data_IF_476914115246
#
_entry.id   IF_476914115246
#
_cell.length_a   1.000
_cell.length_b   1.000
_cell.length_c   1.000
_cell.angle_alpha   90.00
_cell.angle_beta   90.00
_cell.angle_gamma   90.00
#
_symmetry.space_group_name_H-M   'P 1'
#
loop_
_entity.id
_entity.type
_entity.pdbx_description
1 polymer ?
#
# COMPACT_ATOMS: atom_id res chain seq x y z
N UNK A 1 -16.02 9.76 19.37
CA UNK A 1 -15.39 9.12 20.50
C UNK A 1 -14.26 8.95 19.74
N UNK A 2 -13.07 9.01 19.86
CA UNK A 2 -11.55 9.18 19.15
C UNK A 2 -11.44 7.92 20.05
N UNK A 3 -11.23 6.76 19.49
CA UNK A 3 -10.50 5.43 19.81
C UNK A 3 -10.46 5.15 21.61
N UNK A 4 -11.81 5.64 22.07
CA UNK A 4 -11.83 5.30 23.97
C UNK A 4 -12.64 4.34 24.00
N UNK A 5 -13.25 3.76 22.97
CA UNK A 5 -14.47 2.59 23.31
C UNK A 5 -14.36 1.80 21.59
N UNK A 6 -13.97 0.24 21.87
CA UNK A 6 -14.17 -0.63 20.71
C UNK A 6 -15.69 -0.24 20.19
N UNK A 7 -15.55 -0.54 18.69
CA UNK A 7 -16.73 -0.34 18.03
C UNK A 7 -17.33 -1.40 17.93
N UNK A 8 -19.10 -1.67 18.21
CA UNK A 8 -19.28 -2.98 17.61
C UNK A 8 -20.03 -2.71 16.17
N UNK A 9 -20.09 -4.22 15.76
CA UNK A 9 -20.75 -4.38 14.24
C UNK A 9 -21.95 -3.59 14.27
N UNK A 10 -22.01 -2.88 12.82
CA UNK A 10 -23.44 -2.16 13.02
C UNK A 10 -24.70 -3.43 12.80
N UNK A 11 -24.62 -4.29 12.35
CA UNK A 11 -25.47 -5.95 12.46
C UNK A 11 -26.00 -5.56 13.98
N UNK A 12 -25.05 -5.61 14.89
CA UNK A 12 -25.55 -5.69 16.37
C UNK A 12 -26.69 -4.60 16.57
N UNK A 13 -27.19 -3.43 15.63
CA UNK A 13 -27.93 -2.74 16.19
C UNK A 13 -29.33 -2.95 15.61
N UNK A 14 -29.14 -4.09 14.20
CA UNK A 14 -30.50 -4.91 14.62
C UNK A 14 -30.66 -5.41 15.68
N UNK A 15 -30.38 -6.07 16.75
CA UNK A 15 -31.03 -6.87 17.78
C UNK A 15 -31.30 -6.01 18.65
N UNK A 16 -30.53 -4.52 19.29
CA UNK A 16 -30.62 -3.88 20.44
C UNK A 16 -31.49 -2.77 19.61
N UNK A 17 -31.82 -2.54 18.51
CA UNK A 17 -32.84 -1.31 18.14
C UNK A 17 -33.04 -1.24 16.76
N UNK A 18 -34.40 -2.20 16.87
CA UNK A 18 -34.56 -3.06 15.35
C UNK A 18 -35.34 -1.68 14.43
N UNK A 19 -36.03 -1.14 15.18
CA UNK A 19 -36.47 0.26 14.18
C UNK A 19 -35.44 1.20 13.98
N UNK A 20 -34.75 1.73 14.59
CA UNK A 20 -33.50 2.86 14.68
C UNK A 20 -32.68 1.93 13.24
N UNK A 21 -32.54 0.78 13.35
CA UNK A 21 -31.79 -0.26 12.26
C UNK A 21 -32.36 -0.41 10.42
N UNK A 22 -33.55 -0.56 11.15
CA UNK A 22 -34.49 -0.53 9.52
C UNK A 22 -34.43 0.92 8.69
N UNK A 23 -34.67 1.99 10.29
CA UNK A 23 -34.61 3.16 9.65
C UNK A 23 -32.85 3.45 8.83
N UNK A 24 -31.96 2.97 9.80
CA UNK A 24 -30.64 3.55 9.33
C UNK A 24 -30.20 2.94 7.91
N UNK A 25 -30.90 1.72 7.34
CA UNK A 25 -30.42 0.75 6.12
C UNK A 25 -31.56 1.39 5.28
N UNK A 26 -32.54 2.15 5.18
CA UNK A 26 -32.92 2.62 4.57
C UNK A 26 -32.41 4.02 4.11
N UNK A 27 -32.17 5.10 5.12
CA UNK A 27 -31.25 6.10 4.77
C UNK A 27 -30.04 6.13 4.24
N UNK A 28 -29.89 4.79 4.39
CA UNK A 28 -27.97 4.36 3.69
C UNK A 28 -28.12 4.24 2.50
N UNK A 29 -29.48 3.47 2.37
CA UNK A 29 -29.29 2.99 0.49
C UNK A 29 -30.05 4.36 0.05
N UNK A 30 -30.94 5.13 0.98
CA UNK A 30 -30.97 6.55 0.05
C UNK A 30 -30.28 7.35 0.04
N UNK A 31 -28.62 7.29 0.32
CA UNK A 31 -27.67 8.31 0.70
C UNK A 31 -27.11 7.26 -0.40
N UNK A 32 -26.71 6.47 -0.64
CA UNK A 32 -25.76 5.64 -1.52
C UNK A 32 -25.98 6.13 -2.66
N UNK A 33 -27.55 5.74 -3.11
CA UNK A 33 -28.53 5.93 -4.50
C UNK A 33 -28.47 7.78 -4.73
N UNK A 34 -28.37 8.45 -3.94
CA UNK A 34 -28.44 9.48 -4.26
C UNK A 34 -26.86 9.97 -5.22
N UNK A 35 -25.89 10.00 -4.09
CA UNK A 35 -24.26 10.28 -4.21
C UNK A 35 -24.19 9.71 -5.07
N UNK A 36 -24.25 8.04 -5.47
CA UNK A 36 -23.98 6.85 -6.57
C UNK A 36 -22.88 6.75 -6.13
N UNK A 37 -22.56 6.06 -4.55
CA UNK A 37 -21.14 6.20 -4.17
C UNK A 37 -21.16 5.85 -2.66
N UNK A 38 -20.64 4.72 -2.39
CA UNK A 38 -20.46 4.44 -0.72
C UNK A 38 -20.32 5.71 -0.03
N UNK A 39 -21.12 6.01 1.27
CA UNK A 39 -20.49 6.70 1.96
C UNK A 39 -20.45 6.82 3.68
N UNK A 40 -19.64 7.12 4.05
CA UNK A 40 -19.28 7.14 5.13
C UNK A 40 -20.07 8.31 5.99
N UNK A 41 -20.99 7.19 7.39
CA UNK A 41 -21.90 8.43 7.70
C UNK A 41 -21.77 7.83 9.09
N UNK A 42 -21.75 9.20 9.76
CA UNK A 42 -21.45 9.51 10.92
C UNK A 42 -23.19 9.79 11.91
N UNK A 43 -23.63 8.96 12.94
CA UNK A 43 -25.06 8.99 13.26
C UNK A 43 -25.02 9.07 14.98
N UNK A 44 -26.26 9.10 15.37
CA UNK A 44 -26.98 9.34 17.05
C UNK A 44 -28.09 8.82 16.93
N UNK A 45 -28.06 7.95 17.94
CA UNK A 45 -29.77 7.40 18.70
C UNK A 45 -30.07 7.96 19.86
N UNK A 46 -31.06 8.87 20.00
CA UNK A 46 -31.29 9.52 21.64
C UNK A 46 -32.70 9.46 21.51
N UNK A 47 -33.43 8.74 22.42
CA UNK A 47 -34.71 8.46 22.66
C UNK A 47 -35.35 7.36 21.79
N UNK A 48 -34.67 6.49 21.52
CA UNK A 48 -35.11 5.48 20.08
C UNK A 48 -35.29 6.01 18.99
N UNK A 49 -34.79 7.16 18.64
CA UNK A 49 -34.93 7.84 17.16
C UNK A 49 -33.22 7.96 17.00
N UNK A 50 -33.05 7.75 15.25
CA UNK A 50 -32.06 8.00 14.88
C UNK A 50 -32.01 9.34 13.75
N UNK A 51 -30.70 9.79 14.33
CA UNK A 51 -29.96 11.24 13.50
C UNK A 51 -29.02 10.99 13.25
N UNK A 52 -28.71 10.86 11.67
CA UNK A 52 -27.88 11.21 10.42
C UNK A 52 -27.18 12.89 10.97
N UNK A 53 -25.88 12.97 11.12
CA UNK A 53 -25.06 13.75 11.73
C UNK A 53 -23.84 14.30 11.02
N UNK A 54 -23.58 13.07 9.88
CA UNK A 54 -22.40 13.95 9.13
C UNK A 54 -22.86 12.69 7.86
N UNK A 55 -22.53 12.76 6.49
CA UNK A 55 -22.20 11.78 4.91
C UNK A 55 -21.07 12.70 4.38
N UNK A 56 -20.28 11.68 3.81
CA UNK A 56 -19.24 12.16 2.99
C UNK A 56 -18.68 10.97 2.31
N UNK A 57 -17.91 10.66 1.20
CA UNK A 57 -17.85 10.12 0.19
C UNK A 57 -16.48 9.42 1.53
N UNK A 58 -16.60 8.16 1.37
CA UNK A 58 -15.48 7.11 2.34
C UNK A 58 -14.34 7.08 1.31
N UNK A 59 -13.85 7.27 2.64
CA UNK A 59 -12.00 7.31 2.22
C UNK A 59 -11.55 5.74 1.88
N UNK A 60 -11.18 5.31 0.98
CA UNK A 60 -10.96 3.40 0.73
C UNK A 60 -9.59 3.69 -0.11
N UNK A 61 -9.07 2.60 0.04
CA UNK A 61 -7.65 1.85 -0.39
C UNK A 61 -7.78 1.85 -2.25
N UNK A 62 -6.93 1.29 -2.97
CA UNK A 62 -7.00 1.88 -4.30
C UNK A 62 -7.53 0.12 -4.79
N UNK A 63 -7.79 -0.87 -4.07
CA UNK A 63 -8.36 -2.35 -4.38
C UNK A 63 -9.46 -2.04 -3.71
N UNK A 64 -10.33 -1.68 -2.72
CA UNK A 64 -11.62 -0.91 -2.08
C UNK A 64 -11.85 0.03 -3.28
N UNK A 65 -11.67 0.81 -3.95
CA UNK A 65 -11.72 1.77 -4.99
C UNK A 65 -12.67 0.85 -6.07
N UNK A 66 -11.26 -0.14 -6.66
CA UNK A 66 -11.87 -0.58 -7.65
C UNK A 66 -13.09 -1.81 -7.51
N UNK A 67 -13.01 -2.52 -6.37
CA UNK A 67 -14.31 -3.14 -5.95
C UNK A 67 -15.39 -2.29 -5.99
N UNK A 68 -15.30 -1.46 -5.06
CA UNK A 68 -16.68 -0.48 -5.16
C UNK A 68 -17.13 0.10 -6.62
N UNK A 69 -16.23 0.83 -7.27
CA UNK A 69 -16.50 0.98 -8.90
C UNK A 69 -17.23 -0.19 -9.86
N UNK A 70 -16.74 -1.40 -9.22
CA UNK A 70 -17.13 -2.57 -10.40
C UNK A 70 -18.71 -3.09 -9.67
N UNK A 71 -18.57 -2.93 -7.69
CA UNK A 71 -19.88 -3.41 -7.18
C UNK A 71 -21.46 -2.13 -7.60
N UNK A 72 -21.08 -0.95 -8.17
CA UNK A 72 -21.53 0.05 -8.57
C UNK A 72 -22.26 0.06 -9.82
N UNK A 73 -21.52 -0.46 -10.72
CA UNK A 73 -22.23 -1.05 -12.03
C UNK A 73 -22.61 -2.45 -12.22
N UNK A 74 -22.67 -3.21 -11.55
CA UNK A 74 -22.91 -4.28 -10.97
C UNK A 74 -24.79 -4.28 -10.70
N UNK A 75 -24.60 -3.30 -10.04
CA UNK A 75 -25.99 -2.26 -8.97
C UNK A 75 -26.85 -1.64 -10.30
N UNK A 76 -26.18 -1.10 -10.93
CA UNK A 76 -26.91 -0.53 -12.29
C UNK A 76 -26.94 1.12 -11.98
N UNK A 77 -25.66 1.47 -10.91
CA UNK A 77 -25.96 2.67 -10.44
C UNK A 77 -25.03 3.86 -11.26
N UNK A 78 -24.33 3.10 -11.87
CA UNK A 78 -23.19 3.85 -12.48
C UNK A 78 -22.70 3.26 -13.75
N UNK A 79 -22.80 3.74 -14.75
CA UNK A 79 -21.87 3.02 -15.98
C UNK A 79 -20.61 2.99 -15.87
N UNK A 80 -19.96 1.86 -17.04
CA UNK A 80 -18.35 1.34 -16.92
C UNK A 80 -17.99 2.52 -17.11
N UNK A 81 -18.38 3.50 -17.68
CA UNK A 81 -17.55 4.79 -18.19
C UNK A 81 -17.23 5.34 -17.65
N UNK A 82 -18.41 5.37 -16.20
CA UNK A 82 -18.25 6.36 -14.91
C UNK A 82 -17.29 5.77 -13.94
N UNK A 83 -17.31 4.41 -13.93
CA UNK A 83 -16.82 3.76 -13.07
C UNK A 83 -15.04 3.74 -13.44
N UNK A 84 -14.62 3.70 -14.99
CA UNK A 84 -13.36 4.12 -14.77
C UNK A 84 -13.17 5.99 -14.69
N UNK A 85 -13.61 6.72 -15.31
CA UNK A 85 -13.55 7.91 -14.49
C UNK A 85 -13.23 7.95 -13.17
N UNK A 86 -14.00 7.45 -12.39
CA UNK A 86 -13.67 7.62 -11.20
C UNK A 86 -12.31 7.13 -10.24
N UNK A 87 -11.70 6.37 -10.79
CA UNK A 87 -10.51 5.47 -10.63
C UNK A 87 -8.68 6.05 -11.04
N UNK A 88 -8.51 6.68 -9.62
CA UNK A 88 -6.81 7.45 -9.92
C UNK A 88 -6.17 6.41 -10.23
N UNK A 89 -5.85 7.16 -11.72
CA UNK A 89 -4.43 5.54 -12.45
C UNK A 89 -3.15 5.51 -11.51
N UNK A 90 -3.06 6.61 -10.74
CA UNK A 90 -1.72 6.45 -9.72
C UNK A 90 -1.79 5.32 -8.53
N UNK A 91 -3.22 5.64 -8.32
CA UNK A 91 -3.87 4.34 -7.21
C UNK A 91 -3.30 3.12 -7.38
N UNK A 92 -3.65 2.92 -8.98
CA UNK A 92 -4.28 1.86 -9.96
C UNK A 92 -2.25 0.90 -9.65
N UNK A 93 -1.38 2.41 -9.86
CA UNK A 93 0.20 1.81 -9.93
C UNK A 93 0.11 0.78 -8.63
N UNK A 94 -0.12 1.16 -7.53
CA UNK A 94 0.26 0.52 -6.15
C UNK A 94 -0.17 -0.81 -5.83
N UNK A 95 -1.36 -1.24 -6.76
CA UNK A 95 -1.85 -2.71 -7.06
C UNK A 95 -0.82 -3.35 -7.83
N UNK A 96 -0.24 -2.97 -8.74
CA UNK A 96 1.04 -3.89 -9.21
C UNK A 96 2.14 -4.12 -8.96
N UNK A 97 2.27 -3.69 -7.41
CA UNK A 97 3.48 -4.44 -6.48
C UNK A 97 3.08 -4.79 -5.69
N UNK A 98 4.00 -5.83 -5.08
CA UNK A 98 3.81 -6.33 -3.92
C UNK A 98 3.58 -5.43 -2.37
N UNK A 99 2.03 -5.54 -1.78
CA UNK A 99 1.76 -4.71 -0.48
C UNK A 99 1.90 -5.87 0.55
N UNK A 100 1.83 -5.32 1.90
CA UNK A 100 1.83 -5.67 3.20
C UNK A 100 0.74 -6.55 3.41
N UNK A 101 0.69 -7.58 4.11
CA UNK A 101 -0.70 -8.70 4.89
C UNK A 101 -0.99 -7.20 5.80
N UNK A 102 -2.24 -7.14 5.58
CA UNK A 102 -2.93 -5.88 6.59
C UNK A 102 -2.94 -6.48 7.68
N UNK A 103 -3.01 -7.60 8.39
CA UNK A 103 -3.21 -8.21 9.69
C UNK A 103 -1.91 -8.31 10.48
N UNK A 104 -0.68 -8.76 9.49
CA UNK A 104 1.13 -8.77 9.87
C UNK A 104 1.28 -7.12 9.85
N UNK A 105 0.60 -5.80 9.50
CA UNK A 105 1.31 -4.87 9.41
C UNK A 105 0.51 -4.37 10.86
N UNK A 106 0.15 -4.75 11.14
CA UNK A 106 -0.81 -4.06 12.71
C UNK A 106 0.14 -4.39 13.03
N UNK A 107 0.97 -5.44 13.57
CA UNK A 107 2.22 -5.80 15.29
C UNK A 107 2.90 -4.89 14.46
N UNK A 108 3.33 -4.39 13.14
CA UNK A 108 4.47 -3.55 12.37
C UNK A 108 4.87 -2.38 13.26
N UNK A 109 6.14 -2.58 13.79
CA UNK A 109 6.85 -1.57 14.73
C UNK A 109 7.90 -0.18 13.62
N UNK A 110 7.10 0.55 13.28
CA UNK A 110 8.10 1.54 12.66
C UNK A 110 9.27 1.78 13.12
N UNK A 111 10.19 1.95 12.73
CA UNK A 111 11.60 2.34 13.06
C UNK A 111 12.33 3.84 12.20
N UNK A 112 11.53 3.47 11.38
CA UNK A 112 12.00 4.72 10.67
C UNK A 112 11.08 5.36 8.98
N UNK A 113 11.34 6.62 8.68
CA UNK A 113 10.49 6.92 7.40
C UNK A 113 11.37 7.78 7.15
N UNK A 114 11.55 7.80 5.23
CA UNK A 114 12.15 8.87 4.62
C UNK A 114 11.42 8.98 2.88
N UNK A 115 12.32 8.74 1.85
CA UNK A 115 11.46 9.33 0.87
C UNK A 115 10.58 7.57 0.09
N UNK A 116 10.05 7.77 -0.38
CA UNK A 116 9.42 6.79 -1.08
C UNK A 116 9.87 6.70 -2.72
N UNK A 117 10.58 6.51 -2.94
CA UNK A 117 11.28 6.30 -3.82
C UNK A 117 10.68 5.65 -5.17
N UNK A 118 10.59 4.45 -4.69
CA UNK A 118 9.91 3.30 -5.78
C UNK A 118 9.04 2.24 -4.87
N UNK A 119 7.41 2.31 -5.22
CA UNK A 119 6.55 1.40 -4.52
C UNK A 119 6.80 0.36 -4.98
N UNK A 120 5.60 -0.38 -3.84
CA UNK A 120 5.59 -1.46 -3.24
C UNK A 120 6.41 -2.24 -1.94
N UNK A 121 5.81 -3.44 -1.05
CA UNK A 121 6.45 -3.58 0.03
C UNK A 121 7.55 -4.76 -0.12
N UNK A 122 8.47 -4.84 0.46
CA UNK A 122 9.57 -5.83 0.38
C UNK A 122 10.40 -5.94 2.15
N UNK A 123 10.48 -6.97 1.99
CA UNK A 123 10.59 -8.06 3.69
C UNK A 123 11.65 -8.67 2.96
N UNK A 124 12.87 -9.24 4.11
CA UNK A 124 14.26 -9.99 3.87
C UNK A 124 15.57 -9.10 4.81
N UNK A 125 16.31 -10.24 4.19
CA UNK A 125 17.99 -10.16 5.46
C UNK A 125 18.75 -9.01 4.90
N UNK A 126 18.68 -7.93 5.79
CA UNK A 126 20.13 -7.26 5.28
C UNK A 126 21.07 -7.81 4.84
N UNK A 127 22.01 -7.01 3.87
CA UNK A 127 22.75 -6.97 2.98
C UNK A 127 23.35 -5.76 2.86
N UNK A 128 24.91 -5.77 2.74
CA UNK A 128 25.19 -4.33 2.73
C UNK A 128 26.39 -4.12 1.15
N UNK A 129 26.26 -5.46 0.29
CA UNK A 129 27.00 -5.42 -0.66
C UNK A 129 25.93 -5.77 -1.95
N UNK A 130 26.09 -5.51 -3.12
CA UNK A 130 25.56 -5.66 -4.45
C UNK A 130 26.07 -6.87 -4.31
N UNK A 131 27.37 -7.66 -4.25
CA UNK A 131 27.76 -9.18 -4.88
C UNK A 131 27.06 -9.90 -3.57
N UNK A 132 26.64 -9.56 -2.37
CA UNK A 132 26.05 -10.56 -1.08
C UNK A 132 24.37 -10.18 -1.85
N UNK A 133 23.85 -9.11 -2.19
CA UNK A 133 22.47 -9.67 -2.60
C UNK A 133 22.61 -10.10 -3.94
N UNK A 134 23.29 -10.34 -4.52
CA UNK A 134 23.74 -11.00 -6.03
C UNK A 134 23.54 -13.01 -5.34
N UNK A 135 24.59 -13.31 -4.87
CA UNK A 135 24.65 -14.51 -4.21
C UNK A 135 23.44 -14.59 -2.99
N UNK A 136 22.68 -14.19 -2.50
CA UNK A 136 21.86 -14.67 -1.52
C UNK A 136 20.20 -14.56 -2.12
N UNK A 137 20.00 -13.43 -3.20
CA UNK A 137 18.81 -13.02 -4.04
C UNK A 137 18.12 -13.56 -5.05
N UNK A 138 18.00 -12.98 -5.63
CA UNK A 138 16.96 -13.35 -6.64
C UNK A 138 17.75 -14.30 -7.82
N UNK A 139 17.96 -15.08 -8.21
CA UNK A 139 18.97 -15.91 -9.01
C UNK A 139 20.00 -16.20 -8.54
N UNK A 140 20.44 -16.21 -7.48
CA UNK A 140 21.13 -16.94 -6.09
C UNK A 140 20.94 -17.70 -5.87
N UNK A 141 20.75 -17.86 -4.40
CA UNK A 141 20.08 -18.62 -3.77
C UNK A 141 18.81 -18.79 -3.41
N UNK A 142 17.96 -17.61 -3.96
CA UNK A 142 16.70 -17.37 -4.21
C UNK A 142 16.39 -17.27 -2.62
N UNK A 143 17.05 -16.29 -1.04
CA UNK A 143 16.82 -15.48 -0.17
C UNK A 143 16.33 -13.82 -1.33
N UNK A 144 14.95 -13.90 0.41
CA UNK A 144 14.58 -12.49 0.21
C UNK A 144 15.38 -11.68 1.32
N UNK A 145 16.27 -10.78 0.10
CA UNK A 145 17.11 -9.73 0.98
C UNK A 145 16.97 -7.96 0.66
N UNK A 146 17.25 -7.60 1.75
CA UNK A 146 17.30 -5.77 1.45
C UNK A 146 18.34 -5.58 1.39
N UNK A 147 19.18 -4.28 0.41
CA UNK A 147 20.01 -3.76 -0.23
C UNK A 147 19.87 -2.47 0.59
N UNK A 148 21.52 -2.29 1.41
CA UNK A 148 20.96 -1.33 2.46
C UNK A 148 22.62 -0.50 2.25
N UNK A 149 22.57 0.82 1.24
CA UNK A 149 23.48 1.22 1.10
C UNK A 149 23.90 2.77 1.68
N UNK A 150 24.81 3.28 2.00
CA UNK A 150 25.20 4.71 2.09
C UNK A 150 24.64 5.47 1.08
N UNK A 151 24.72 4.93 -0.59
CA UNK A 151 24.48 5.67 -1.43
C UNK A 151 24.54 4.29 -2.79
N UNK A 152 24.19 4.39 -3.62
CA UNK A 152 24.43 2.92 -5.25
C UNK A 152 24.74 3.98 -5.88
N UNK A 153 25.93 3.14 -6.59
CA UNK A 153 26.04 3.46 -7.99
C UNK A 153 26.11 2.38 -8.74
N UNK A 154 26.14 3.13 -10.15
CA UNK A 154 26.18 2.22 -11.40
C UNK A 154 26.46 0.20 -11.30
N UNK A 155 27.66 0.16 -10.48
CA UNK A 155 28.54 -0.90 -9.96
C UNK A 155 27.45 -1.97 -9.30
N UNK A 156 26.03 -1.48 -8.69
CA UNK A 156 25.12 -1.80 -7.59
C UNK A 156 23.72 -2.35 -8.68
N UNK A 157 23.52 -2.43 -9.53
CA UNK A 157 22.77 -2.63 -10.44
C UNK A 157 22.11 -4.11 -10.32
N UNK A 158 23.07 -5.19 -10.62
CA UNK A 158 23.29 -6.48 -10.83
C UNK A 158 22.32 -6.87 -8.95
N UNK A 159 23.14 -6.31 -8.22
CA UNK A 159 23.20 -6.53 -6.99
C UNK A 159 21.55 -6.02 -6.44
N UNK A 160 20.52 -4.84 -6.93
CA UNK A 160 19.51 -4.07 -6.70
C UNK A 160 18.83 -5.21 -7.48
N UNK A 161 18.63 -5.61 -8.71
CA UNK A 161 18.15 -6.19 -9.34
C UNK A 161 17.66 -8.00 -8.67
N UNK A 162 18.90 -7.93 -7.86
CA UNK A 162 19.04 -9.41 -7.20
C UNK A 162 17.77 -9.31 -5.87
N UNK A 163 18.19 -7.72 -5.19
CA UNK A 163 17.05 -7.70 -4.24
C UNK A 163 15.80 -7.53 -4.28
N UNK A 164 14.97 -7.71 -3.33
CA UNK A 164 13.49 -7.48 -2.66
C UNK A 164 13.16 -6.28 -3.03
N UNK A 165 13.92 -5.41 -2.07
CA UNK A 165 13.86 -3.95 -1.99
C UNK A 165 15.34 -3.27 -1.31
N UNK A 166 15.04 -2.16 -1.77
CA UNK A 166 16.69 -1.47 -1.56
C UNK A 166 16.50 -0.10 -0.45
N UNK A 167 17.51 0.32 0.61
CA UNK A 167 17.44 0.75 1.33
C UNK A 167 19.03 1.60 1.23
N UNK A 168 18.33 3.28 1.08
CA UNK A 168 19.69 3.99 1.11
C UNK A 168 19.95 5.24 1.83
N UNK A 169 20.87 5.45 2.76
CA UNK A 169 21.00 6.72 3.87
C UNK A 169 21.04 8.21 2.99
N UNK A 170 21.42 8.11 1.82
CA UNK A 170 21.68 9.55 1.27
C UNK A 170 20.83 9.09 -0.28
N UNK A 171 20.46 10.30 -0.92
CA UNK A 171 20.17 10.28 -2.14
C UNK A 171 17.76 11.24 -1.59
N UNK A 172 18.35 11.74 -3.15
CA UNK A 172 16.35 11.55 -3.47
C UNK A 172 15.66 11.21 -4.36
N UNK A 173 14.58 11.62 -5.32
CA UNK A 173 13.61 11.28 -5.81
C UNK A 173 14.53 10.77 -7.29
N UNK A 174 15.65 12.01 -7.53
CA UNK A 174 16.53 11.63 -8.53
C UNK A 174 17.97 10.63 -8.75
N UNK A 175 17.83 10.52 -7.37
CA UNK A 175 19.38 9.51 -7.18
C UNK A 175 19.45 8.29 -8.01
N UNK A 176 20.19 7.47 -8.07
CA UNK A 176 20.83 6.54 -8.67
C UNK A 176 19.98 5.26 -8.55
N UNK A 177 19.78 5.10 -7.06
CA UNK A 177 18.81 4.51 -5.86
C UNK A 177 17.18 4.81 -6.68
N UNK A 178 16.93 5.57 -6.77
CA UNK A 178 15.41 6.10 -6.85
C UNK A 178 14.98 5.69 -8.15
N UNK A 179 15.84 5.91 -9.00
CA UNK A 179 15.37 6.27 -10.74
C UNK A 179 15.93 4.45 -11.23
N UNK A 180 16.90 4.01 -10.73
CA UNK A 180 16.95 2.59 -11.17
C UNK A 180 15.99 1.35 -10.50
N UNK A 181 15.48 1.38 -9.31
CA UNK A 181 14.44 0.81 -8.46
C UNK A 181 13.02 1.30 -9.22
N UNK A 182 12.49 2.55 -9.60
CA UNK A 182 11.41 2.61 -10.35
C UNK A 182 11.68 1.75 -11.53
N UNK A 183 12.69 1.73 -12.36
CA UNK A 183 13.04 1.47 -13.92
C UNK A 183 12.75 -0.42 -13.88
N UNK A 184 13.46 -1.06 -12.54
CA UNK A 184 13.56 -2.46 -11.92
C UNK A 184 11.89 -2.79 -11.75
N UNK A 185 10.74 -1.64 -11.05
CA UNK A 185 10.00 -2.10 -10.28
C UNK A 185 10.13 -2.71 -9.15
N UNK A 186 11.50 -2.59 -8.28
CA UNK A 186 11.69 -2.64 -6.96
C UNK A 186 11.43 -2.01 -6.15
N UNK A 187 10.78 -2.04 -5.02
CA UNK A 187 10.59 -1.73 -3.87
C UNK A 187 12.15 -0.72 -3.22
N UNK A 188 12.03 0.98 -3.35
CA UNK A 188 12.81 1.61 -2.60
C UNK A 188 12.40 2.51 -2.08
N UNK A 189 12.90 2.87 -0.69
CA UNK A 189 12.81 4.06 0.08
C UNK A 189 14.34 4.88 0.57
N UNK A 190 14.63 5.55 0.10
CA UNK A 190 15.49 6.42 -0.42
C UNK A 190 15.80 7.89 0.69
N UNK A 191 17.19 8.04 0.66
CA UNK A 191 17.40 9.10 1.58
C UNK A 191 17.23 9.16 2.85
N UNK A 192 17.34 8.05 3.82
CA UNK A 192 16.80 7.66 5.45
C UNK A 192 18.22 8.42 6.44
N UNK A 193 18.19 9.99 6.39
CA UNK A 193 19.21 10.53 7.18
C UNK A 193 19.42 10.09 8.36
N UNK A 194 18.40 9.37 9.39
CA UNK A 194 18.51 8.85 10.28
C UNK A 194 19.29 7.75 10.59
N UNK A 195 19.13 7.35 9.52
CA UNK A 195 19.97 6.00 9.61
C UNK A 195 22.06 6.42 9.48
N UNK A 196 22.17 6.06 10.98
CA UNK A 196 24.35 5.82 10.66
C UNK A 196 24.79 4.35 10.42
N UNK A 197 25.18 4.52 9.40
CA UNK A 197 25.86 2.95 8.91
C UNK A 197 26.99 2.98 9.04
N UNK A 198 27.45 2.04 9.04
CA UNK A 198 28.93 1.39 9.05
C UNK A 198 29.07 -0.16 8.36
N UNK A 199 29.30 0.43 6.82
CA UNK A 199 28.87 -0.76 5.68
C UNK A 199 30.18 -1.62 5.70
N UNK A 200 31.72 -1.23 6.42
CA UNK A 200 33.01 -2.19 6.75
C UNK A 200 32.48 -2.83 7.99
N UNK A 201 31.49 -2.44 8.77
CA UNK A 201 31.42 -3.24 10.00
C UNK A 201 30.03 -4.13 9.79
N UNK A 202 29.68 -3.87 8.84
CA UNK A 202 27.97 -4.37 8.45
C UNK A 202 26.98 -4.51 9.62
N UNK A 203 26.46 -3.03 10.16
CA UNK A 203 25.64 -2.47 10.51
C UNK A 203 25.02 -1.22 10.57
N UNK A 204 24.35 -0.73 11.02
CA UNK A 204 23.73 0.31 10.74
C UNK A 204 22.52 0.43 12.25
N UNK A 205 22.40 1.55 12.68
CA UNK A 205 21.54 1.96 13.39
C UNK A 205 20.17 2.79 13.55
N UNK A 206 19.41 2.91 13.18
CA UNK A 206 17.99 3.56 13.15
C UNK A 206 17.01 2.81 14.36
N UNK A 207 15.98 4.25 14.61
CA UNK A 207 15.21 4.63 15.35
C UNK A 207 15.36 3.78 16.78
N UNK A 208 16.62 3.54 17.65
CA UNK A 208 17.30 3.35 18.63
C UNK A 208 18.12 1.95 18.69
N UNK A 209 17.66 1.21 17.69
CA UNK A 209 18.05 -0.07 17.10
C UNK A 209 19.40 -0.17 16.63
N UNK A 210 20.12 -1.57 16.24
CA UNK A 210 21.06 -1.87 15.87
C UNK A 210 20.35 -2.92 14.78
N UNK A 211 21.11 -3.06 13.63
CA UNK A 211 20.95 -3.82 12.72
C UNK A 211 22.20 -4.44 12.43
N UNK A 212 22.36 -5.82 12.17
CA UNK A 212 23.55 -6.25 11.48
C UNK A 212 23.13 -7.52 10.22
N UNK A 213 24.16 -7.54 9.40
CA UNK A 213 23.70 -8.37 8.57
C UNK A 213 23.42 -9.62 8.93
N UNK A 214 22.26 -9.98 8.12
CA UNK A 214 21.44 -10.70 8.26
C UNK A 214 19.87 -10.47 9.35
N UNK A 215 20.03 -9.54 9.81
CA UNK A 215 18.58 -8.88 10.86
C UNK A 215 17.49 -8.83 9.78
N UNK A 216 16.63 -9.09 9.60
CA UNK A 216 15.04 -9.11 8.71
C UNK A 216 14.75 -7.58 9.08
N UNK A 217 14.41 -6.68 7.94
CA UNK A 217 13.93 -5.50 7.98
C UNK A 217 12.59 -5.85 6.34
N UNK A 218 12.15 -4.69 6.62
CA UNK A 218 10.96 -4.82 6.21
C UNK A 218 10.44 -2.85 5.50
N UNK A 219 10.42 -2.75 4.25
CA UNK A 219 10.26 -1.51 3.44
C UNK A 219 8.99 -1.45 3.01
N UNK A 220 8.11 -0.05 2.95
CA UNK A 220 6.92 0.21 2.13
C UNK A 220 7.46 1.20 1.28
N UNK A 221 7.73 1.02 0.29
CA UNK A 221 8.21 2.22 -1.31
C UNK A 221 7.50 3.12 -1.64
N UNK A 222 5.94 3.17 -0.83
CA UNK A 222 4.73 3.61 -1.35
C UNK A 222 4.70 4.52 -0.14
N UNK A 223 5.07 4.70 0.72
CA UNK A 223 4.51 5.54 2.30
C UNK A 223 6.15 5.94 2.52
N UNK A 224 7.14 5.10 2.38
CA UNK A 224 8.67 5.73 2.66
C UNK A 224 9.10 4.90 4.31
N UNK A 225 7.67 4.11 4.36
CA UNK A 225 7.81 3.45 5.88
C UNK A 225 9.20 2.65 5.96
N UNK A 226 9.52 2.71 7.01
CA UNK A 226 10.66 1.41 7.80
C UNK A 226 10.10 0.17 8.77
N UNK A 227 10.17 -0.49 8.50
CA UNK A 227 9.57 -1.70 9.76
C UNK A 227 10.98 -2.33 10.59
N UNK A 228 10.82 -2.54 11.44
CA UNK A 228 11.55 -3.98 12.10
C UNK A 228 10.96 -5.30 11.92
N UNK A 229 12.10 -6.41 11.32
CA UNK A 229 11.54 -7.55 11.24
C UNK A 229 11.27 -7.74 10.14
N UNK A 230 10.42 -8.92 9.46
CA UNK A 230 10.18 -9.79 8.63
C UNK A 230 8.12 -9.52 8.18
N UNK A 231 7.80 -8.92 8.14
CA UNK A 231 6.49 -8.47 7.87
C UNK A 231 6.17 -9.43 6.32
N UNK A 232 5.09 -10.22 6.54
CA UNK A 232 4.53 -10.43 5.47
C UNK A 232 3.90 -10.21 4.41
N UNK A 233 4.54 -10.32 3.22
CA UNK A 233 4.35 -9.38 1.67
C UNK A 233 3.43 -10.51 0.97
N UNK A 234 2.26 -9.38 0.09
CA UNK A 234 1.34 -10.17 -0.38
C UNK A 234 1.50 -9.63 -1.51
N UNK A 235 1.91 -10.74 -2.72
CA UNK A 235 1.89 -10.52 -4.21
C UNK A 235 1.25 -9.63 -4.66
N UNK A 236 1.16 -8.78 -5.75
CA UNK A 236 0.83 -8.09 -6.40
C UNK A 236 -0.74 -9.02 -6.98
N UNK A 237 -1.79 -8.99 -6.79
CA UNK A 237 -3.05 -9.35 -7.02
C UNK A 237 -3.99 -8.72 -8.07
N UNK A 238 -3.43 -8.97 -9.80
CA UNK A 238 -4.34 -8.38 -10.31
C UNK A 238 -5.31 -9.20 -10.20
N UNK A 239 -6.52 -8.79 -9.32
CA UNK A 239 -7.74 -9.25 -9.39
C UNK A 239 -8.82 -9.44 -10.49
N UNK A 240 -9.73 -9.83 -10.36
CA UNK A 240 -10.68 -10.16 -11.24
C UNK A 240 -11.54 -8.75 -11.62
N UNK A 241 -11.34 -7.48 -10.61
CA UNK A 241 -11.95 -6.29 -11.01
C UNK A 241 -11.21 -5.65 -11.42
N UNK A 242 -9.75 -5.50 -11.26
CA UNK A 242 -9.10 -4.68 -12.31
C UNK A 242 -8.98 -5.37 -13.37
N UNK A 243 -9.39 -6.62 -14.04
CA UNK A 243 -9.13 -6.97 -15.52
C UNK A 243 -10.19 -6.32 -15.97
N UNK A 244 -11.70 -6.44 -15.15
CA UNK A 244 -12.77 -5.85 -15.65
C UNK A 244 -12.48 -4.26 -15.83
N UNK A 245 -12.23 -3.59 -14.72
CA UNK A 245 -12.05 -2.12 -15.18
C UNK A 245 -10.73 -1.77 -16.49
N UNK A 246 -10.03 -2.90 -16.50
CA UNK A 246 -9.14 -2.39 -17.82
C UNK A 246 -9.81 -3.01 -18.98
N UNK A 247 -10.37 -3.48 -18.88
CA UNK A 247 -11.65 -4.20 -20.32
C UNK A 247 -12.06 -2.74 -20.68
N UNK A 248 -12.58 -2.35 -19.71
CA UNK A 248 -13.90 -0.82 -19.56
C UNK A 248 -13.00 -0.04 -20.35
N UNK A 249 -11.61 0.23 -19.77
CA UNK A 249 -10.80 1.27 -19.98
C UNK A 249 -10.80 1.31 -21.75
N UNK A 250 -10.64 -0.29 -21.71
CA UNK A 250 -9.83 -0.37 -23.41
C UNK A 250 -10.66 -0.17 -24.39
N UNK A 251 -11.98 -0.40 -24.10
CA UNK A 251 -14.18 -0.02 -24.62
C UNK A 251 -13.26 1.58 -25.05
N UNK A 252 -12.78 1.85 -24.20
CA UNK A 252 -13.20 3.77 -24.30
C UNK A 252 -12.13 4.62 -24.64
N UNK A 253 -10.91 3.89 -24.65
CA UNK A 253 -9.63 4.36 -24.90
C UNK A 253 -9.90 4.91 -26.62
N UNK A 254 -8.78 6.46 -26.66
CA UNK A 254 -8.58 6.71 -27.59
C UNK A 254 -7.31 7.01 -28.17
N UNK A 255 -6.64 6.75 -27.38
CA UNK A 255 -4.65 6.91 -27.89
C UNK A 255 -4.37 5.43 -27.72
N UNK A 256 -3.43 5.37 -28.18
CA UNK A 256 -2.79 3.88 -28.01
C UNK A 256 -1.18 4.62 -27.62
N UNK A 257 -0.50 3.60 -26.50
CA UNK A 257 0.48 4.06 -25.67
C UNK A 257 1.70 2.85 -26.24
N UNK A 258 2.43 2.99 -26.98
CA UNK A 258 3.45 2.09 -26.94
C UNK A 258 4.92 2.55 -26.21
N UNK A 259 4.98 1.77 -25.74
CA UNK A 259 6.61 1.55 -25.34
C UNK A 259 7.47 0.95 -25.81
N UNK A 260 8.48 1.23 -25.80
CA UNK A 260 10.06 0.39 -26.29
C UNK A 260 10.99 -0.60 -25.64
#
# INVERSE_FOLDING_TARGET
VAGVRTPQPITQLENDLPECYAQFMELAMKLEGHYKDMQDMEFTIEEGRLYFLQTRNGKRTAQAALKIACDLVDEGMITPQEAVMRIDAKSLDQLLHPMFDAEALKDGEVVGEALPASPGAAAGKIVFTADEAKELGKGGKGERVILVRLETSPEDIEGMHAAQGILTVRGGMTSHAAVVARGMGTCCVSGCGAISIDEEAKKFTLGGYTFTEGDYISLDGSTGKIYKGDIKTVAATISGNFERLMGWADEYRKLGVRTN
#
